data_IF_828579208322
#
_entry.id   IF_828579208322
#
_cell.length_a   1.000
_cell.length_b   1.000
_cell.length_c   1.000
_cell.angle_alpha   90.00
_cell.angle_beta   90.00
_cell.angle_gamma   90.00
#
_symmetry.space_group_name_H-M   'P 1'
#
loop_
_entity.id
_entity.type
_entity.pdbx_description
1 polymer ?
#
# COMPACT_ATOMS: atom_id res chain seq x y z
N UNK A 1 26.41 14.89 35.90
CA UNK A 1 25.42 14.83 34.49
C UNK A 1 25.48 13.65 33.65
N UNK A 2 24.31 13.34 33.94
CA UNK A 2 24.23 11.88 33.12
C UNK A 2 24.03 11.98 32.01
N UNK A 3 24.83 10.96 31.17
CA UNK A 3 25.36 11.27 29.52
C UNK A 3 24.13 10.10 29.65
N UNK A 4 22.83 10.23 28.18
CA UNK A 4 21.97 9.98 27.69
C UNK A 4 22.59 9.24 26.57
N UNK A 5 22.99 8.06 26.84
CA UNK A 5 23.41 6.91 25.60
C UNK A 5 22.48 6.71 24.85
N UNK A 6 22.07 7.46 23.19
CA UNK A 6 21.39 7.54 22.74
C UNK A 6 20.94 6.45 22.00
N UNK A 7 20.68 5.56 22.03
CA UNK A 7 20.29 3.73 21.13
C UNK A 7 19.81 4.21 19.64
N UNK A 8 20.24 5.28 19.17
CA UNK A 8 19.68 5.50 17.68
C UNK A 8 20.44 5.17 16.22
N UNK A 9 21.56 4.24 16.73
CA UNK A 9 22.49 3.65 15.63
C UNK A 9 22.00 2.11 15.09
N UNK A 10 20.74 1.75 15.61
CA UNK A 10 20.27 0.65 15.30
C UNK A 10 19.61 0.62 13.56
N UNK A 11 18.68 1.52 13.48
CA UNK A 11 17.81 1.92 12.09
C UNK A 11 18.45 2.26 11.01
N UNK A 12 19.62 2.93 11.35
CA UNK A 12 20.29 3.46 10.08
C UNK A 12 20.74 2.24 9.46
N UNK A 13 21.09 1.43 10.13
CA UNK A 13 22.20 0.10 9.22
C UNK A 13 20.81 -0.47 8.03
N UNK A 14 19.20 -0.13 8.25
CA UNK A 14 18.80 -1.21 7.89
C UNK A 14 18.33 -0.20 6.16
N UNK A 15 18.68 0.78 6.44
CA UNK A 15 18.54 1.39 4.64
C UNK A 15 19.83 2.12 3.45
N UNK A 16 20.92 1.86 4.44
CA UNK A 16 21.82 1.63 3.80
C UNK A 16 22.05 0.81 2.40
N UNK A 17 21.59 -0.62 2.11
CA UNK A 17 21.76 -1.60 1.54
C UNK A 17 20.62 -1.74 0.56
N UNK A 18 19.30 -0.86 0.38
CA UNK A 18 18.59 -1.39 -0.72
C UNK A 18 19.00 -0.19 -1.70
N UNK A 19 19.32 -0.73 -2.78
CA UNK A 19 19.77 -0.32 -3.97
C UNK A 19 18.61 -0.30 -4.87
N UNK A 20 17.25 0.87 -4.95
CA UNK A 20 16.64 0.63 -6.53
C UNK A 20 16.28 0.27 -7.31
N UNK A 21 17.81 -0.34 -7.81
CA UNK A 21 17.77 -1.65 -8.72
C UNK A 21 18.22 -2.95 -8.31
N UNK A 22 17.54 -2.98 -7.10
CA UNK A 22 16.87 -4.47 -6.91
C UNK A 22 15.58 -4.59 -7.31
N UNK A 23 15.39 -5.84 -8.41
CA UNK A 23 14.25 -6.19 -8.71
C UNK A 23 13.80 -6.59 -7.42
N UNK A 24 13.56 -7.18 -6.50
CA UNK A 24 12.80 -7.04 -5.19
C UNK A 24 12.04 -5.86 -4.60
N UNK A 25 12.79 -4.78 -4.74
CA UNK A 25 12.78 -2.95 -4.04
C UNK A 25 11.76 -2.63 -5.34
N UNK A 26 12.16 -2.88 -6.50
CA UNK A 26 11.90 -2.25 -7.45
C UNK A 26 10.08 -3.13 -7.64
N UNK A 27 9.76 -3.90 -7.47
CA UNK A 27 8.66 -4.61 -7.56
C UNK A 27 7.26 -4.06 -6.20
N UNK A 28 8.19 -3.96 -4.87
CA UNK A 28 7.66 -3.43 -3.77
C UNK A 28 7.01 -2.38 -4.04
N UNK A 29 7.26 -1.58 -4.69
CA UNK A 29 7.20 0.28 -5.07
C UNK A 29 6.43 0.23 -6.15
N UNK A 30 6.38 -0.86 -7.29
CA UNK A 30 5.56 -1.05 -8.16
C UNK A 30 4.14 -1.63 -6.98
N UNK A 31 3.94 -2.32 -6.32
CA UNK A 31 2.90 -2.63 -5.48
C UNK A 31 2.42 -1.67 -4.80
N UNK A 32 2.73 -0.50 -4.17
CA UNK A 32 2.73 1.19 -3.93
C UNK A 32 2.47 2.11 -4.61
N UNK A 33 2.89 1.59 -5.83
CA UNK A 33 2.12 2.94 -6.86
C UNK A 33 0.85 2.01 -7.17
N UNK A 34 0.55 1.18 -7.56
CA UNK A 34 -0.72 0.00 -7.97
C UNK A 34 -1.66 0.71 -6.81
N UNK A 35 -1.70 0.27 -5.37
CA UNK A 35 -2.19 0.77 -4.29
C UNK A 35 -2.89 2.27 -4.60
N UNK A 36 -1.76 2.98 -4.92
CA UNK A 36 -1.92 4.99 -4.82
C UNK A 36 -2.97 4.83 -6.25
N UNK A 37 -2.60 4.03 -6.77
CA UNK A 37 -3.92 4.21 -8.39
C UNK A 37 -4.94 4.26 -7.82
N UNK A 38 -5.34 2.70 -7.51
CA UNK A 38 -6.81 2.18 -7.02
C UNK A 38 -7.17 3.11 -6.26
N UNK A 39 -6.29 3.65 -5.19
CA UNK A 39 -7.39 4.82 -3.65
C UNK A 39 -7.43 5.64 -4.71
N UNK A 40 -6.93 6.44 -5.29
CA UNK A 40 -7.18 7.73 -6.48
C UNK A 40 -8.53 7.38 -7.17
N UNK A 41 -8.27 6.37 -8.32
CA UNK A 41 -9.80 5.45 -8.67
C UNK A 41 -11.21 5.40 -8.01
N UNK A 42 -11.19 4.96 -6.95
CA UNK A 42 -11.69 5.24 -5.53
C UNK A 42 -12.48 5.95 -5.21
N UNK A 43 -11.53 7.12 -4.94
CA UNK A 43 -12.02 8.69 -4.75
C UNK A 43 -12.71 9.05 -6.53
N UNK A 44 -12.28 9.15 -7.16
CA UNK A 44 -12.99 9.10 -8.23
C UNK A 44 -14.25 8.43 -8.52
N UNK A 45 -14.81 6.79 -8.60
CA UNK A 45 -15.50 6.37 -7.83
C UNK A 45 -17.25 6.85 -7.10
N UNK A 46 -16.51 7.06 -6.07
CA UNK A 46 -16.89 7.92 -4.98
C UNK A 46 -17.49 8.99 -4.96
N UNK A 47 -17.10 10.30 -6.02
CA UNK A 47 -17.10 11.31 -6.67
C UNK A 47 -18.66 11.10 -7.40
N UNK A 48 -18.68 10.31 -8.84
CA UNK A 48 -19.32 9.23 -9.66
C UNK A 48 -20.86 9.07 -8.81
N UNK A 49 -20.49 8.37 -7.75
CA UNK A 49 -21.49 8.04 -7.51
C UNK A 49 -22.48 8.81 -6.66
N UNK A 50 -22.02 9.94 -6.00
CA UNK A 50 -22.18 11.11 -5.31
C UNK A 50 -23.53 11.82 -6.69
N UNK A 51 -22.62 11.74 -7.71
CA UNK A 51 -23.32 12.42 -8.95
C UNK A 51 -24.25 11.36 -9.92
N UNK A 52 -24.82 10.19 -9.59
CA UNK A 52 -25.40 9.59 -10.53
C UNK A 52 -26.35 9.84 -10.50
N UNK A 53 -27.25 10.04 -12.08
CA UNK A 53 -27.90 9.98 -12.33
C UNK A 53 -29.36 9.38 -12.20
N UNK A 54 -29.51 8.17 -12.29
CA UNK A 54 -30.34 7.30 -11.84
C UNK A 54 -29.74 5.74 -10.70
N UNK A 55 -30.76 5.37 -10.48
CA UNK A 55 -30.37 4.15 -9.91
C UNK A 55 -29.77 3.09 -10.01
N UNK A 56 -29.90 2.64 -11.57
CA UNK A 56 -29.06 1.98 -11.97
C UNK A 56 -27.58 2.51 -12.67
N UNK A 57 -27.41 3.89 -13.11
CA UNK A 57 -26.18 4.17 -13.07
C UNK A 57 -25.52 3.86 -11.76
N UNK A 58 -26.31 4.23 -10.70
CA UNK A 58 -25.59 4.03 -9.23
C UNK A 58 -25.25 2.90 -8.79
N UNK A 59 -26.26 2.00 -9.01
CA UNK A 59 -25.76 0.07 -9.01
C UNK A 59 -24.64 -0.06 -10.11
N UNK A 60 -24.16 0.22 -10.94
CA UNK A 60 -23.36 0.23 -12.01
C UNK A 60 -22.21 0.59 -11.48
N UNK A 61 -22.26 1.73 -10.66
CA UNK A 61 -20.65 2.41 -10.38
C UNK A 61 -20.54 1.62 -8.82
N UNK A 62 -21.33 1.45 -8.25
CA UNK A 62 -21.14 0.43 -7.07
C UNK A 62 -20.61 -1.00 -7.35
N UNK A 63 -21.29 -1.33 -8.69
CA UNK A 63 -20.66 -2.62 -9.24
C UNK A 63 -19.04 -2.61 -9.25
N UNK A 64 -18.46 -1.22 -9.89
CA UNK A 64 -16.94 -0.25 -10.51
C UNK A 64 -16.54 -0.30 -8.55
N UNK A 65 -17.00 0.30 -8.02
CA UNK A 65 -16.33 0.26 -6.96
C UNK A 65 -16.08 -1.26 -6.17
N UNK A 66 -16.72 -1.90 -5.71
CA UNK A 66 -16.15 -3.12 -5.46
C UNK A 66 -15.55 -4.17 -6.11
N UNK A 67 -15.46 -3.50 -7.65
CA UNK A 67 -14.29 -4.71 -7.78
C UNK A 67 -12.94 -3.78 -7.51
N UNK A 68 -13.03 -2.39 -7.49
CA UNK A 68 -11.71 -2.11 -6.91
C UNK A 68 -11.43 -1.99 -5.28
N UNK A 69 -12.28 -2.19 -4.58
CA UNK A 69 -11.71 -2.57 -3.52
C UNK A 69 -11.55 -4.00 -3.18
N UNK A 70 -11.88 -4.61 -3.99
CA UNK A 70 -11.15 -6.40 -3.96
C UNK A 70 -10.22 -6.21 -4.47
N UNK A 71 -9.51 -5.58 -5.54
CA UNK A 71 -8.20 -5.08 -6.30
C UNK A 71 -7.35 -4.78 -5.28
N UNK A 72 -7.80 -3.73 -4.40
CA UNK A 72 -7.08 -2.91 -3.61
C UNK A 72 -6.93 -4.27 -2.08
N UNK A 73 -7.65 -5.06 -1.67
CA UNK A 73 -7.42 -6.33 -1.32
C UNK A 73 -6.31 -6.91 -1.54
N UNK A 74 -6.44 -7.53 -2.40
CA UNK A 74 -5.08 -8.30 -3.26
C UNK A 74 -3.69 -7.39 -3.21
N UNK A 75 -3.47 -6.08 -3.32
CA UNK A 75 -2.60 -5.13 -3.17
C UNK A 75 -1.89 -5.51 -1.99
N UNK A 76 -2.87 -4.72 -0.73
CA UNK A 76 -2.24 -4.91 0.21
C UNK A 76 -1.94 -6.24 0.67
N UNK A 77 -2.31 -7.16 0.72
CA UNK A 77 -1.98 -8.81 1.03
C UNK A 77 -1.00 -8.62 0.20
N UNK A 78 -0.65 -8.36 -0.71
CA UNK A 78 1.27 -8.45 -1.48
C UNK A 78 1.96 -7.95 -1.15
N UNK A 79 1.38 -6.50 -0.77
CA UNK A 79 2.32 -5.70 -0.17
C UNK A 79 2.84 -6.08 0.94
N UNK A 80 2.09 -6.66 2.02
CA UNK A 80 2.08 -7.27 3.53
C UNK A 80 3.10 -8.73 3.23
N UNK A 81 2.63 -9.87 2.18
CA UNK A 81 3.87 -10.39 1.68
C UNK A 81 4.89 -10.49 1.27
N UNK A 82 5.50 -9.12 0.63
CA UNK A 82 6.35 -9.11 0.46
C UNK A 82 7.34 -7.66 1.28
N UNK A 83 6.56 -7.44 2.61
CA UNK A 83 7.00 -6.50 3.73
C UNK A 83 7.49 -7.99 4.69
N UNK A 84 6.79 -8.95 4.87
CA UNK A 84 7.47 -10.30 5.52
C UNK A 84 8.89 -10.40 4.72
N UNK A 85 8.80 -10.45 3.69
CA UNK A 85 9.91 -11.17 3.24
C UNK A 85 11.41 -10.56 3.30
N UNK A 86 10.99 -8.95 3.02
CA UNK A 86 12.17 -8.00 2.97
C UNK A 86 12.67 -8.42 4.73
N UNK A 87 11.75 -8.24 5.88
CA UNK A 87 11.72 -8.31 6.89
C UNK A 87 11.74 -9.53 8.16
N UNK A 88 12.27 -10.89 7.60
CA UNK A 88 11.97 -12.45 8.21
C UNK A 88 12.76 -12.04 9.77
N UNK A 89 11.71 -12.24 10.56
CA UNK A 89 12.02 -11.63 12.54
C UNK A 89 11.11 -10.89 13.01
N UNK A 90 10.13 -9.66 11.80
CA UNK A 90 9.50 -8.76 12.27
C UNK A 90 7.92 -9.33 13.06
N UNK A 91 7.40 -10.59 13.25
CA UNK A 91 6.92 -11.31 14.06
C UNK A 91 7.50 -11.08 15.75
N UNK A 92 6.81 -9.76 16.26
CA UNK A 92 6.79 -9.74 17.49
C UNK A 92 5.51 -9.55 17.43
N UNK A 93 4.54 -11.12 17.96
CA UNK A 93 3.54 -11.35 18.70
C UNK A 93 3.79 -10.50 20.38
#
# INVERSE_FOLDING_TARGET
MSSVDNGLSAVAADQAGRDPADPTEAAYLELHRRREALERSLALVQIRLRCAADAADAARIKAEEASQLRDLDQVLTMIRAAEYKRRPGARRW
#
